data_IF_950718033248
#
_entry.id   IF_950718033248
#
_cell.length_a   1.000
_cell.length_b   1.000
_cell.length_c   1.000
_cell.angle_alpha   90.00
_cell.angle_beta   90.00
_cell.angle_gamma   90.00
#
_symmetry.space_group_name_H-M   'P 1'
#
loop_
_entity.id
_entity.type
_entity.pdbx_description
1 polymer ?
#
# COMPACT_ATOMS: atom_id res chain seq x y z
N UNK A 1 -15.20 -13.21 -19.63
CA UNK A 1 -14.34 -12.09 -19.37
C UNK A 1 -12.77 -11.87 -20.40
N UNK A 2 -12.15 -12.53 -19.74
CA UNK A 2 -10.67 -12.55 -20.36
C UNK A 2 -10.87 -12.97 -22.35
N UNK A 3 -11.88 -13.39 -22.79
CA UNK A 3 -12.04 -13.51 -23.98
C UNK A 3 -12.50 -12.23 -24.54
N UNK A 4 -13.45 -11.84 -24.20
CA UNK A 4 -13.97 -10.82 -24.34
C UNK A 4 -13.06 -9.08 -24.83
N UNK A 5 -11.52 -9.65 -23.61
CA UNK A 5 -10.49 -8.45 -23.89
C UNK A 5 -9.58 -9.43 -25.15
N UNK A 6 -9.83 -10.19 -25.35
CA UNK A 6 -8.48 -10.99 -26.64
C UNK A 6 -10.07 -10.12 -27.60
N UNK A 7 -11.39 -10.69 -27.60
CA UNK A 7 -11.91 -10.40 -28.51
C UNK A 7 -11.59 -8.41 -29.20
N UNK A 8 -11.98 -8.28 -28.13
CA UNK A 8 -11.32 -6.51 -28.57
C UNK A 8 -9.95 -6.14 -28.77
N UNK A 9 -9.07 -6.57 -28.48
CA UNK A 9 -7.46 -6.56 -29.40
C UNK A 9 -8.12 -7.28 -30.82
N UNK A 10 -8.67 -8.40 -30.83
CA UNK A 10 -8.59 -9.00 -32.33
C UNK A 10 -9.38 -7.38 -33.16
N UNK A 11 -10.59 -7.02 -32.69
CA UNK A 11 -11.07 -5.86 -33.63
C UNK A 11 -10.40 -4.58 -33.35
N UNK A 12 -9.18 -4.61 -33.17
CA UNK A 12 -8.47 -3.33 -32.92
C UNK A 12 -8.48 -2.21 -32.33
N UNK A 13 -7.81 -1.23 -32.24
CA UNK A 13 -7.39 -0.25 -31.29
C UNK A 13 -8.94 0.99 -31.39
N UNK A 14 -9.91 0.81 -32.73
CA UNK A 14 -11.47 1.18 -32.31
C UNK A 14 -12.30 1.03 -31.59
N UNK A 15 -11.70 -0.20 -31.10
CA UNK A 15 -12.64 -1.30 -29.82
C UNK A 15 -12.54 -0.52 -28.54
N UNK A 16 -11.30 0.12 -28.06
CA UNK A 16 -11.19 0.78 -27.20
C UNK A 16 -12.26 2.26 -26.54
N UNK A 17 -12.27 2.67 -27.57
CA UNK A 17 -12.90 4.42 -27.92
C UNK A 17 -13.89 3.70 -27.25
N UNK A 18 -14.12 5.02 -26.53
CA UNK A 18 -15.86 5.18 -25.47
C UNK A 18 -16.83 5.76 -26.76
N UNK A 19 -16.48 6.44 -27.52
CA UNK A 19 -17.65 7.21 -28.94
C UNK A 19 -17.28 6.16 -30.29
N UNK A 20 -17.60 6.27 -31.51
CA UNK A 20 -17.52 5.65 -32.59
C UNK A 20 -16.88 6.82 -33.61
N UNK A 21 -15.38 6.11 -33.20
CA UNK A 21 -14.49 7.11 -33.91
C UNK A 21 -14.49 7.29 -35.88
N UNK A 22 -15.37 6.69 -36.27
CA UNK A 22 -15.31 6.33 -37.63
C UNK A 22 -16.89 6.16 -37.93
N UNK A 23 -17.48 6.27 -38.90
CA UNK A 23 -18.83 5.52 -39.41
C UNK A 23 -18.58 4.16 -39.48
N UNK A 24 -17.57 3.41 -39.53
CA UNK A 24 -17.30 2.10 -39.93
C UNK A 24 -18.79 1.12 -39.42
N UNK A 25 -19.45 0.95 -40.24
CA UNK A 25 -21.16 -0.47 -39.39
C UNK A 25 -20.12 -2.02 -39.69
N UNK A 26 -18.98 -2.01 -40.02
CA UNK A 26 -18.50 -3.47 -40.22
C UNK A 26 -17.12 -3.62 -39.51
N UNK A 27 -16.50 -4.11 -38.52
CA UNK A 27 -15.90 -4.67 -38.02
C UNK A 27 -15.03 -6.71 -38.80
N UNK A 28 -13.98 -5.90 -39.60
CA UNK A 28 -13.24 -7.35 -39.72
C UNK A 28 -12.56 -7.89 -38.05
N UNK A 29 -12.74 -9.31 -38.49
CA UNK A 29 -12.32 -9.98 -37.38
C UNK A 29 -11.53 -11.66 -38.01
N UNK A 30 -10.36 -12.13 -37.19
CA UNK A 30 -9.97 -12.98 -38.08
C UNK A 30 -10.61 -14.37 -37.66
N UNK A 31 -10.91 -15.16 -38.77
CA UNK A 31 -11.13 -16.56 -38.07
C UNK A 31 -9.76 -17.28 -37.66
N UNK A 32 -10.02 -17.36 -36.28
CA UNK A 32 -8.87 -18.24 -35.13
C UNK A 32 -10.00 -18.78 -34.49
N UNK A 33 -8.89 -20.05 -33.89
CA UNK A 33 -9.22 -20.85 -32.63
C UNK A 33 -7.86 -20.33 -31.69
N UNK A 34 -8.63 -19.38 -30.29
CA UNK A 34 -7.64 -19.05 -29.35
C UNK A 34 -7.88 -20.17 -27.76
N UNK A 35 -7.12 -20.85 -27.16
CA UNK A 35 -7.38 -21.61 -26.08
C UNK A 35 -6.07 -20.69 -25.05
N UNK A 36 -6.77 -20.09 -23.76
CA UNK A 36 -6.21 -19.34 -23.12
C UNK A 36 -6.49 -19.52 -22.29
N UNK A 37 -4.73 -19.50 -20.82
CA UNK A 37 -4.93 -19.50 -19.25
C UNK A 37 -4.04 -18.94 -18.42
N UNK A 38 -3.96 -18.12 -17.76
CA UNK A 38 -3.01 -17.76 -16.83
C UNK A 38 -1.84 -18.18 -16.36
N UNK A 39 -0.59 -17.83 -16.47
CA UNK A 39 0.14 -18.52 -16.06
C UNK A 39 0.56 -18.20 -14.31
N UNK A 40 -0.10 -17.24 -14.31
CA UNK A 40 -0.18 -16.97 -12.37
C UNK A 40 -1.36 -16.28 -11.78
N UNK A 41 -1.41 -17.00 -10.71
CA UNK A 41 -2.43 -16.38 -10.27
C UNK A 41 -2.77 -14.96 -9.67
N UNK A 42 -2.15 -14.36 -9.50
CA UNK A 42 -1.56 -12.88 -9.15
C UNK A 42 -0.64 -12.03 -9.94
N UNK A 43 -1.44 -11.26 -10.67
CA UNK A 43 -0.97 -10.03 -11.85
C UNK A 43 -1.18 -8.52 -11.17
N UNK A 44 -0.55 -8.41 -10.98
CA UNK A 44 -0.89 -7.12 -9.50
C UNK A 44 0.03 -5.39 -10.37
N UNK A 45 -0.19 -4.89 -10.63
CA UNK A 45 0.39 -3.63 -10.60
C UNK A 45 -0.14 -2.63 -9.25
N UNK A 46 0.84 -1.89 -8.67
CA UNK A 46 0.94 -1.15 -7.81
C UNK A 46 1.03 0.29 -8.05
N UNK A 47 -0.20 1.10 -7.39
CA UNK A 47 -0.68 2.48 -8.19
C UNK A 47 -0.16 3.59 -6.63
N UNK A 48 0.83 4.20 -6.53
CA UNK A 48 1.06 4.95 -5.82
C UNK A 48 0.22 6.57 -6.07
N UNK A 49 -0.48 6.58 -5.11
CA UNK A 49 -0.96 8.00 -4.91
C UNK A 49 -1.18 8.58 -3.81
N UNK A 50 -0.26 8.39 -2.61
CA UNK A 50 0.18 8.67 -1.72
C UNK A 50 1.39 9.80 -1.79
N UNK A 51 2.37 9.80 -2.78
CA UNK A 51 3.44 11.04 -3.22
C UNK A 51 2.30 11.45 -4.06
N UNK A 52 1.74 11.60 -5.27
CA UNK A 52 0.99 12.28 -6.03
C UNK A 52 -0.28 11.87 -6.23
N UNK A 53 -1.35 12.48 -5.20
CA UNK A 53 -2.60 12.11 -5.65
C UNK A 53 -3.04 11.99 -7.33
N UNK A 54 -4.27 11.40 -7.54
CA UNK A 54 -4.58 11.01 -8.89
C UNK A 54 -5.78 11.27 -8.59
N UNK A 55 -6.42 11.74 -9.60
CA UNK A 55 -8.16 12.14 -9.23
C UNK A 55 -8.90 10.18 -9.39
N UNK A 56 -10.04 10.41 -9.10
CA UNK A 56 -10.63 9.02 -9.27
C UNK A 56 -10.74 8.64 -10.42
N UNK A 57 -11.33 9.46 -11.84
CA UNK A 57 -11.09 9.39 -13.25
C UNK A 57 -9.87 8.59 -13.64
N UNK A 58 -8.56 8.58 -13.28
CA UNK A 58 -7.53 8.66 -13.16
C UNK A 58 -7.55 7.26 -13.16
N UNK A 59 -7.68 6.78 -11.41
CA UNK A 59 -7.36 5.17 -11.02
C UNK A 59 -8.86 4.44 -11.76
N UNK A 60 -10.22 5.01 -12.20
CA UNK A 60 -10.63 4.14 -13.16
C UNK A 60 -10.67 3.74 -14.36
N UNK A 61 -9.78 4.49 -14.64
CA UNK A 61 -9.03 4.72 -15.99
C UNK A 61 -7.64 3.59 -16.20
N UNK A 62 -6.72 3.51 -14.62
CA UNK A 62 -5.85 2.63 -14.28
C UNK A 62 -6.80 1.33 -14.66
N UNK A 63 -7.56 1.21 -13.99
CA UNK A 63 -8.55 0.13 -13.92
C UNK A 63 -9.12 -0.62 -15.19
N UNK A 64 -9.12 -0.01 -16.14
CA UNK A 64 -9.52 0.19 -17.30
C UNK A 64 -8.54 -0.42 -18.12
N UNK A 65 -7.06 -0.22 -17.99
CA UNK A 65 -5.90 -0.71 -18.43
C UNK A 65 -5.31 -1.93 -18.42
N UNK A 66 -5.32 -2.21 -16.84
CA UNK A 66 -5.21 -3.49 -15.78
C UNK A 66 -6.28 -4.67 -16.76
N UNK A 67 -7.26 -4.26 -17.09
CA UNK A 67 -8.01 -5.30 -17.43
C UNK A 67 -8.05 -5.52 -19.28
N UNK A 68 -7.43 -4.36 -19.71
CA UNK A 68 -7.25 -4.75 -21.19
C UNK A 68 -5.91 -5.46 -21.20
N UNK A 69 -5.04 -5.70 -20.73
CA UNK A 69 -3.86 -6.24 -20.06
C UNK A 69 -4.49 -7.80 -19.41
N UNK A 70 -5.61 -8.15 -18.83
CA UNK A 70 -5.55 -9.23 -18.10
C UNK A 70 -4.48 -9.73 -16.88
N UNK A 71 -4.68 -8.05 -16.17
CA UNK A 71 -4.16 -7.74 -15.01
C UNK A 71 -5.62 -8.04 -13.88
N UNK A 72 -4.84 -8.47 -12.95
CA UNK A 72 -6.71 -8.74 -11.73
C UNK A 72 -6.52 -8.55 -10.19
N UNK A 73 -5.33 -7.55 -10.13
CA UNK A 73 -5.21 -6.57 -8.81
C UNK A 73 -4.27 -5.77 -9.27
N UNK A 74 -5.09 -4.63 -8.57
CA UNK A 74 -4.97 -3.56 -8.03
C UNK A 74 -4.09 -3.48 -6.60
N UNK A 75 -2.97 -3.24 -6.52
CA UNK A 75 -2.60 -2.41 -5.33
C UNK A 75 -2.52 -0.96 -5.15
N UNK A 76 -3.39 -0.59 -4.03
CA UNK A 76 -3.23 1.44 -4.22
C UNK A 76 -2.62 1.23 -2.83
N UNK A 77 -1.64 1.99 -3.42
CA UNK A 77 -0.81 2.73 -1.95
C UNK A 77 -1.03 4.02 -1.48
N UNK A 78 -1.94 3.69 -0.76
CA UNK A 78 -3.47 5.20 -0.49
C UNK A 78 -2.54 5.96 0.39
N UNK A 79 -1.33 5.84 1.74
CA UNK A 79 -0.56 6.42 2.95
C UNK A 79 0.84 6.90 2.82
N UNK A 80 1.54 7.84 2.81
CA UNK A 80 3.08 7.54 3.09
C UNK A 80 3.05 9.11 3.97
N UNK A 81 4.80 9.49 3.73
CA UNK A 81 4.93 9.95 4.37
C UNK A 81 4.48 12.02 3.58
N UNK A 82 4.25 12.12 2.09
CA UNK A 82 3.89 12.95 1.68
C UNK A 82 2.57 13.19 1.53
N UNK A 83 1.81 11.98 2.26
CA UNK A 83 -0.02 12.66 2.32
C UNK A 83 -0.80 11.02 2.55
N UNK A 84 -1.60 11.12 3.13
CA UNK A 84 -2.81 9.97 3.51
C UNK A 84 -4.05 10.53 2.37
N UNK A 85 -4.55 9.00 1.98
CA UNK A 85 -5.31 9.57 0.47
C UNK A 85 -6.70 9.30 0.61
N UNK A 86 -7.21 8.66 2.22
CA UNK A 86 -8.27 7.88 1.98
C UNK A 86 -9.13 8.32 3.37
N UNK A 87 -10.34 8.96 3.29
CA UNK A 87 -11.37 8.95 4.41
C UNK A 87 -11.22 8.19 5.14
N UNK A 88 -11.08 8.31 6.83
CA UNK A 88 -11.43 7.54 8.01
C UNK A 88 -12.42 8.79 8.59
N UNK A 89 -13.63 8.22 8.77
CA UNK A 89 -14.42 8.84 9.44
C UNK A 89 -14.68 9.48 11.02
N UNK A 90 -13.81 8.35 11.50
CA UNK A 90 -13.36 8.70 13.02
C UNK A 90 -12.18 9.11 13.13
N UNK A 91 -11.44 9.19 11.99
CA UNK A 91 -10.55 10.28 12.42
C UNK A 91 -10.03 11.23 11.03
N UNK A 92 -10.83 12.15 11.04
CA UNK A 92 -11.23 13.17 9.88
C UNK A 92 -9.93 14.01 9.83
N UNK A 93 -9.22 14.47 10.74
CA UNK A 93 -7.60 15.37 10.66
C UNK A 93 -7.18 13.99 9.61
N UNK A 94 -7.08 12.93 9.47
CA UNK A 94 -6.06 12.12 8.33
C UNK A 94 -6.20 12.74 6.89
N UNK A 95 -7.48 13.35 6.48
CA UNK A 95 -7.50 13.97 5.67
C UNK A 95 -7.93 15.28 5.20
N UNK A 96 -8.06 16.09 6.34
CA UNK A 96 -8.03 17.13 6.64
C UNK A 96 -6.97 18.24 7.07
N UNK A 97 -5.94 17.80 6.97
CA UNK A 97 -4.43 17.97 7.42
C UNK A 97 -3.74 17.09 6.34
N UNK A 98 -3.63 15.76 6.88
CA UNK A 98 -2.61 14.63 5.88
C UNK A 98 -3.00 14.71 4.79
N UNK A 99 -3.77 14.83 3.93
CA UNK A 99 -3.79 14.81 2.40
C UNK A 99 -3.61 16.02 1.77
N UNK A 100 -2.86 17.22 2.45
CA UNK A 100 -2.43 18.28 1.81
C UNK A 100 -1.03 18.82 2.36
N UNK A 101 -0.08 18.96 1.63
CA UNK A 101 1.27 19.35 1.56
C UNK A 101 1.38 20.56 0.69
N UNK A 102 2.24 21.88 1.58
CA UNK A 102 2.35 22.69 1.47
C UNK A 102 3.28 23.29 -0.24
N UNK A 103 4.13 22.24 -0.27
CA UNK A 103 5.12 22.23 -1.52
C UNK A 103 5.75 20.83 -1.89
N UNK A 104 6.30 21.04 -2.84
CA UNK A 104 6.83 19.62 -3.57
C UNK A 104 8.34 20.03 -3.67
N UNK A 105 9.16 18.73 -3.62
CA UNK A 105 10.46 18.95 -4.03
C UNK A 105 10.65 18.28 -5.70
N UNK A 106 11.32 19.26 -6.35
CA UNK A 106 11.29 19.08 -7.68
C UNK A 106 12.89 18.39 -8.48
N UNK A 107 11.85 17.09 -8.84
CA UNK A 107 13.08 15.93 -8.61
C UNK A 107 13.49 15.19 -8.41
N UNK A 108 14.88 14.85 -7.99
CA UNK A 108 15.38 13.76 -6.74
C UNK A 108 15.43 14.41 -5.79
N UNK A 109 15.49 14.17 -4.82
CA UNK A 109 15.49 14.65 -3.18
C UNK A 109 16.91 15.59 -2.85
N UNK A 110 17.83 14.90 -3.97
CA UNK A 110 19.20 15.74 -3.79
C UNK A 110 19.00 17.70 -4.86
N UNK A 111 17.84 17.47 -5.32
CA UNK A 111 17.28 18.79 -6.12
C UNK A 111 17.22 20.02 -4.94
N UNK A 112 17.77 21.26 -5.65
CA UNK A 112 17.52 22.25 -4.68
C UNK A 112 16.36 23.16 -4.83
N UNK A 113 15.68 22.48 -6.22
CA UNK A 113 14.07 23.17 -6.02
C UNK A 113 13.27 22.41 -5.63
N UNK A 114 12.47 23.68 -5.53
CA UNK A 114 11.02 23.33 -4.99
C UNK A 114 9.48 24.08 -6.29
N UNK A 115 8.50 22.87 -6.01
CA UNK A 115 7.08 23.61 -6.98
C UNK A 115 6.60 24.10 -5.61
N UNK A 116 6.35 25.33 -5.02
CA UNK A 116 5.80 25.90 -4.11
C UNK A 116 3.96 25.94 -4.28
N UNK A 117 3.75 25.22 -4.71
CA UNK A 117 2.04 24.86 -5.07
C UNK A 117 1.54 24.22 -4.21
N UNK A 118 0.72 24.07 -3.61
CA UNK A 118 0.34 22.81 -2.46
C UNK A 118 0.06 21.96 -3.85
N UNK A 119 0.20 20.23 -2.99
CA UNK A 119 -0.17 19.20 -3.08
C UNK A 119 -1.27 18.27 -2.68
N UNK A 120 -2.48 17.96 -2.88
CA UNK A 120 -3.07 17.17 -2.22
C UNK A 120 -4.54 16.70 -2.98
N UNK A 121 -5.28 16.09 -2.14
CA UNK A 121 -6.59 15.49 -2.22
C UNK A 121 -6.67 13.60 -1.56
N UNK A 122 -7.94 13.36 -1.91
CA UNK A 122 -8.10 12.39 -0.87
C UNK A 122 -9.76 11.54 -1.20
N UNK A 123 -9.78 10.42 -1.60
CA UNK A 123 -10.71 9.78 -1.90
C UNK A 123 -11.50 9.91 -0.82
N UNK A 124 -12.98 9.93 -1.14
CA UNK A 124 -14.06 9.56 0.07
C UNK A 124 -14.02 8.48 0.38
N UNK A 125 -15.11 7.99 1.16
CA UNK A 125 -15.41 6.51 1.34
C UNK A 125 -16.13 5.59 0.28
N UNK A 126 -16.92 7.27 -0.45
CA UNK A 126 -18.36 6.64 -1.25
C UNK A 126 -17.26 6.38 -3.00
N UNK A 127 -15.70 7.36 -3.23
CA UNK A 127 -15.06 7.40 -4.10
C UNK A 127 -14.35 5.78 -3.74
N UNK A 128 -13.67 5.62 -3.25
CA UNK A 128 -13.34 4.27 -2.81
C UNK A 128 -14.45 2.93 -3.10
N UNK A 129 -15.63 3.00 -2.41
CA UNK A 129 -16.52 2.18 -2.93
C UNK A 129 -17.30 1.69 -4.49
N UNK A 130 -17.03 3.00 -5.47
CA UNK A 130 -17.15 2.92 -6.81
C UNK A 130 -15.70 2.65 -7.30
N UNK A 131 -14.41 2.85 -6.73
CA UNK A 131 -13.26 2.38 -7.35
C UNK A 131 -13.13 1.04 -7.50
N UNK A 132 -13.65 0.47 -6.04
CA UNK A 132 -13.83 -1.33 -5.50
C UNK A 132 -14.84 -1.91 -6.66
N UNK A 133 -15.74 -1.00 -6.56
CA UNK A 133 -17.00 -1.75 -7.42
C UNK A 133 -16.62 -1.78 -9.30
N UNK A 134 -16.14 -0.47 -9.63
CA UNK A 134 -15.82 -0.55 -10.70
C UNK A 134 -14.65 -1.81 -11.20
N UNK A 135 -13.54 -1.90 -10.23
CA UNK A 135 -12.69 -2.83 -10.64
C UNK A 135 -13.29 -4.35 -10.39
N UNK A 136 -14.30 -4.54 -9.88
CA UNK A 136 -15.10 -5.86 -9.24
C UNK A 136 -15.71 -6.55 -10.48
N UNK A 137 -16.28 -5.54 -10.96
CA UNK A 137 -16.90 -5.41 -12.72
C UNK A 137 -15.53 -5.84 -13.93
N UNK A 138 -14.67 -5.83 -13.76
CA UNK A 138 -13.48 -6.21 -14.56
C UNK A 138 -12.87 -7.07 -13.53
N UNK A 139 -13.21 -7.97 -13.02
CA UNK A 139 -12.72 -9.25 -12.11
C UNK A 139 -10.84 -8.44 -11.51
N UNK A 140 -10.72 -7.26 -11.11
CA UNK A 140 -9.74 -6.64 -10.39
C UNK A 140 -9.96 -6.56 -9.09
N UNK A 141 -9.34 -7.46 -8.17
CA UNK A 141 -9.04 -7.30 -6.98
C UNK A 141 -8.30 -5.98 -6.33
N UNK A 142 -8.79 -4.69 -5.12
CA UNK A 142 -8.07 -3.98 -4.79
C UNK A 142 -8.09 -4.04 -3.82
N UNK A 143 -6.31 -4.19 -3.57
CA UNK A 143 -5.92 -4.14 -2.32
C UNK A 143 -5.51 -3.20 -1.98
N UNK A 144 -5.61 -2.53 -0.59
CA UNK A 144 -5.12 -1.49 -0.07
C UNK A 144 -3.90 -1.52 0.88
N UNK A 145 -3.38 -0.83 0.65
CA UNK A 145 -2.36 -0.72 1.31
C UNK A 145 -2.06 0.74 2.49
N UNK A 146 -2.25 0.33 4.16
CA UNK A 146 -1.71 1.48 5.10
C UNK A 146 -0.62 1.45 5.57
N UNK A 147 0.65 2.02 5.15
CA UNK A 147 1.95 1.50 5.47
C UNK A 147 2.02 2.02 7.24
N UNK A 148 3.18 1.13 7.51
CA UNK A 148 3.22 1.35 9.15
C UNK A 148 4.33 0.62 9.29
N UNK A 149 5.76 0.58 10.54
CA UNK A 149 5.52 1.97 10.55
C UNK A 149 6.38 3.05 10.49
N UNK A 150 6.96 3.01 9.68
CA UNK A 150 7.70 3.86 8.47
C UNK A 150 6.24 4.39 7.79
N UNK A 151 7.31 5.01 6.59
CA UNK A 151 5.82 6.14 5.82
C UNK A 151 4.93 6.89 6.41
N UNK A 152 4.72 7.25 7.69
CA UNK A 152 3.65 7.78 8.49
C UNK A 152 3.36 9.32 8.84
N UNK A 153 4.41 10.23 8.47
CA UNK A 153 4.86 11.29 8.94
C UNK A 153 3.53 11.88 7.93
N UNK A 154 2.65 11.90 7.10
CA UNK A 154 1.31 12.32 7.17
C UNK A 154 0.36 12.18 8.36
N UNK A 155 -0.13 10.77 8.85
CA UNK A 155 -0.44 10.33 9.79
C UNK A 155 -0.02 11.11 11.14
N UNK A 156 1.23 11.16 11.36
CA UNK A 156 1.34 11.98 12.62
C UNK A 156 1.63 13.55 12.38
N UNK A 157 1.84 14.01 11.48
CA UNK A 157 1.22 15.56 11.25
C UNK A 157 -0.31 15.57 11.33
N UNK A 158 -0.95 14.50 10.95
CA UNK A 158 -2.21 15.02 11.30
C UNK A 158 -3.09 14.91 13.06
N UNK A 159 -2.41 13.88 13.54
CA UNK A 159 -2.30 13.29 14.90
C UNK A 159 -0.63 13.15 15.47
N UNK A 160 -0.49 14.31 16.12
CA UNK A 160 1.11 14.29 16.81
C UNK A 160 1.43 13.53 17.46
N UNK A 161 0.58 13.01 18.23
CA UNK A 161 0.55 11.91 19.40
C UNK A 161 0.49 10.63 18.62
N UNK A 162 0.59 10.05 17.30
CA UNK A 162 1.30 9.21 16.70
C UNK A 162 2.96 8.87 17.14
N UNK A 163 3.19 9.72 16.98
CA UNK A 163 4.38 10.19 16.86
C UNK A 163 5.49 9.82 18.08
N UNK A 164 6.54 9.83 17.77
CA UNK A 164 7.89 10.09 19.01
C UNK A 164 7.83 11.01 19.85
N UNK A 165 6.82 11.40 20.60
CA UNK A 165 6.99 12.41 21.22
C UNK A 165 7.66 12.59 22.60
N UNK A 166 8.22 12.00 22.83
CA UNK A 166 9.10 11.94 23.94
C UNK A 166 10.73 11.94 23.09
N UNK A 167 11.11 11.51 21.98
CA UNK A 167 12.08 11.96 21.13
C UNK A 167 12.46 13.07 19.95
N UNK A 168 11.35 13.48 19.94
CA UNK A 168 11.43 14.32 18.67
C UNK A 168 9.99 15.78 19.26
N UNK A 169 9.85 16.96 18.56
CA UNK A 169 8.69 17.52 18.29
C UNK A 169 7.84 17.57 17.85
N UNK A 170 7.30 16.16 17.79
CA UNK A 170 6.07 15.52 16.73
C UNK A 170 5.04 17.01 16.40
N UNK A 171 4.87 17.58 17.42
CA UNK A 171 3.65 18.84 17.28
C UNK A 171 4.52 19.96 16.39
N UNK A 172 5.50 20.01 15.75
CA UNK A 172 6.23 21.47 14.92
C UNK A 172 5.72 20.71 13.04
N UNK A 173 5.62 19.23 13.32
CA UNK A 173 5.79 18.46 12.15
C UNK A 173 5.15 18.82 10.95
N UNK A 174 4.80 18.77 10.16
CA UNK A 174 4.03 18.65 8.72
C UNK A 174 3.71 17.18 7.98
N UNK A 175 2.93 17.32 6.74
CA UNK A 175 3.16 16.52 5.97
C UNK A 175 3.70 16.85 5.15
N UNK A 176 5.18 15.56 4.87
CA UNK A 176 6.23 15.40 4.08
C UNK A 176 6.18 16.57 2.83
N UNK A 177 7.15 16.96 2.60
CA UNK A 177 7.21 17.60 1.13
C UNK A 177 8.09 17.31 0.48
N UNK A 178 9.36 16.77 0.91
CA UNK A 178 10.42 15.90 0.50
C UNK A 178 10.56 14.63 0.32
N UNK A 179 11.67 13.94 -0.21
CA UNK A 179 11.50 12.59 -1.22
C UNK A 179 12.46 11.78 -0.04
N UNK A 180 12.56 10.64 -0.34
CA UNK A 180 13.57 9.32 0.58
C UNK A 180 12.67 8.97 2.10
N UNK A 181 13.49 8.54 2.25
CA UNK A 181 12.89 7.70 4.20
C UNK A 181 13.36 8.73 5.04
N UNK A 182 11.59 8.76 5.36
CA UNK A 182 11.66 9.72 6.77
C UNK A 182 12.00 9.08 8.30
N UNK A 183 13.13 9.72 8.82
CA UNK A 183 13.07 9.59 10.10
C UNK A 183 11.94 9.73 11.19
N UNK A 184 10.95 9.94 10.56
CA UNK A 184 9.58 10.01 11.75
C UNK A 184 8.60 9.16 11.79
N UNK A 185 8.60 8.32 12.71
CA UNK A 185 8.06 6.58 12.42
C UNK A 185 6.93 6.56 13.51
N UNK A 186 5.70 5.78 13.48
CA UNK A 186 5.10 5.97 14.46
C UNK A 186 5.82 5.44 16.18
N UNK A 187 5.06 6.11 16.82
CA UNK A 187 5.35 5.18 18.35
C UNK A 187 4.21 3.94 18.50
N UNK A 188 5.40 2.86 19.12
CA UNK A 188 4.60 1.72 19.37
C UNK A 188 4.05 1.86 20.84
N UNK A 189 3.11 2.30 20.81
CA UNK A 189 2.20 3.02 21.79
C UNK A 189 1.02 2.03 22.11
N UNK A 190 -0.05 1.66 22.94
CA UNK A 190 -1.23 1.67 22.94
C UNK A 190 -2.56 2.26 22.37
N UNK A 191 -2.01 3.30 22.51
CA UNK A 191 -2.70 4.49 21.62
C UNK A 191 -2.54 4.56 20.04
N UNK A 192 -1.33 4.33 19.61
CA UNK A 192 -1.11 3.99 18.15
C UNK A 192 -1.66 2.90 17.98
N UNK A 193 -1.71 1.63 18.38
CA UNK A 193 -2.20 0.27 18.33
C UNK A 193 -3.96 0.81 17.96
N UNK A 194 -4.94 0.87 18.73
CA UNK A 194 -5.94 1.59 19.02
C UNK A 194 -6.30 2.44 17.63
N UNK A 195 -5.84 3.26 17.50
CA UNK A 195 -5.68 4.50 16.36
C UNK A 195 -5.98 3.23 15.29
N UNK A 196 -4.17 2.80 14.66
CA UNK A 196 -4.60 1.82 13.74
C UNK A 196 -5.53 0.82 13.11
N UNK A 197 -5.87 0.12 14.73
CA UNK A 197 -7.31 -1.00 14.58
C UNK A 197 -8.65 0.04 14.00
N UNK A 198 -8.74 0.99 14.71
CA UNK A 198 -10.02 2.54 14.29
C UNK A 198 -9.62 2.34 12.33
N UNK A 199 -8.82 2.57 12.10
CA UNK A 199 -8.24 2.81 10.76
C UNK A 199 -8.39 1.39 10.00
N UNK A 200 -8.26 0.60 10.14
CA UNK A 200 -8.15 -0.66 10.02
C UNK A 200 -10.01 -1.36 10.26
N UNK A 201 -10.60 -1.14 10.78
CA UNK A 201 -12.07 -1.35 10.85
C UNK A 201 -12.02 -0.47 9.62
N UNK A 202 -12.42 0.68 9.52
CA UNK A 202 -13.27 1.28 8.66
C UNK A 202 -12.44 0.95 6.72
N UNK A 203 -11.38 0.96 6.82
CA UNK A 203 -10.70 -0.01 5.68
C UNK A 203 -11.30 -1.12 5.63
N UNK A 204 -11.48 -2.17 6.25
CA UNK A 204 -11.91 -3.66 5.98
C UNK A 204 -13.79 -3.71 5.56
N UNK A 205 -14.38 -2.31 6.00
CA UNK A 205 -15.67 -2.37 5.33
C UNK A 205 -15.41 -1.90 3.73
N UNK A 206 -14.60 -1.00 3.01
CA UNK A 206 -14.04 -0.13 2.13
C UNK A 206 -14.16 -1.65 1.44
N UNK A 207 -12.72 -2.62 1.64
CA UNK A 207 -12.02 -3.35 0.93
C UNK A 207 -12.71 -4.58 0.90
N UNK A 208 -13.00 -5.64 -0.40
CA UNK A 208 -13.43 -6.69 0.14
C UNK A 208 -12.02 -7.79 0.10
N UNK A 209 -11.58 -7.05 -0.30
CA UNK A 209 -10.29 -8.18 -0.42
C UNK A 209 -9.65 -8.77 0.97
N UNK A 210 -9.41 -10.03 0.55
CA UNK A 210 -8.87 -11.00 1.81
C UNK A 210 -7.30 -10.38 2.13
N UNK A 211 -6.63 -9.99 1.31
CA UNK A 211 -5.28 -9.26 1.24
C UNK A 211 -5.19 -7.80 2.08
N UNK A 212 -4.74 -7.52 2.97
CA UNK A 212 -4.49 -5.86 2.93
C UNK A 212 -3.16 -5.84 3.21
N UNK A 213 -2.44 -4.56 2.46
CA UNK A 213 -0.91 -4.43 2.71
C UNK A 213 -0.74 -3.26 3.92
N UNK A 214 0.13 -3.72 4.83
CA UNK A 214 0.66 -3.43 5.96
C UNK A 214 1.88 -2.42 5.54
N UNK A 215 3.02 -2.57 4.37
CA UNK A 215 3.87 -1.55 4.14
C UNK A 215 4.72 -2.16 4.93
N UNK A 216 5.63 -1.74 5.92
CA UNK A 216 6.79 -2.06 6.60
C UNK A 216 8.14 -2.20 6.33
N UNK A 217 8.35 -1.06 4.87
CA UNK A 217 9.85 -0.55 4.36
C UNK A 217 10.26 0.25 5.39
N UNK A 218 11.52 0.82 4.69
CA UNK A 218 12.33 1.32 5.17
C UNK A 218 11.68 2.16 6.29
N UNK A 219 12.03 1.96 7.37
CA UNK A 219 11.44 2.07 9.08
C UNK A 219 13.31 2.71 10.02
N UNK A 220 13.69 3.91 9.58
CA UNK A 220 14.86 4.18 10.97
C UNK A 220 14.29 3.73 12.31
N UNK A 221 15.70 3.46 12.73
CA UNK A 221 15.32 2.94 14.14
C UNK A 221 15.70 4.28 15.25
N UNK A 222 16.17 5.29 14.26
CA UNK A 222 16.62 6.38 15.28
C UNK A 222 15.98 6.71 16.68
N UNK A 223 14.89 7.15 15.89
CA UNK A 223 13.55 7.40 17.10
C UNK A 223 13.07 6.73 18.41
N UNK A 224 13.52 5.31 17.46
CA UNK A 224 12.70 4.33 18.66
C UNK A 224 14.02 4.16 19.49
N UNK A 225 15.39 4.08 19.53
CA UNK A 225 16.34 4.46 20.48
C UNK A 225 16.56 5.44 21.18
N UNK A 226 16.04 6.70 20.60
CA UNK A 226 16.17 7.81 21.67
C UNK A 226 14.94 8.06 22.55
N UNK A 227 13.59 7.03 22.24
CA UNK A 227 12.64 7.22 22.86
C UNK A 227 12.37 6.25 24.19
N UNK A 228 12.21 6.99 25.66
CA UNK A 228 11.75 5.98 26.54
C UNK A 228 10.91 5.00 26.54
N UNK A 229 9.82 5.69 25.85
CA UNK A 229 9.00 4.83 25.95
C UNK A 229 8.49 3.84 25.31
N UNK A 230 9.86 3.68 23.59
CA UNK A 230 9.75 2.56 22.62
C UNK A 230 10.77 1.47 23.15
N UNK A 231 11.76 2.38 23.97
CA UNK A 231 12.42 1.36 24.69
C UNK A 231 12.10 0.65 26.16
N UNK A 232 11.03 1.23 26.81
CA UNK A 232 9.86 0.36 27.96
C UNK A 232 9.27 -0.43 27.55
N UNK A 233 8.45 -0.14 25.68
CA UNK A 233 7.97 -1.40 25.21
C UNK A 233 8.90 -2.62 25.16
N UNK A 234 10.38 -2.21 24.76
CA UNK A 234 11.03 -3.56 24.35
C UNK A 234 11.13 -4.04 25.88
N UNK A 235 11.29 -3.22 27.17
CA UNK A 235 11.86 -4.06 27.75
C UNK A 235 10.79 -4.93 28.52
N UNK A 236 9.72 -4.51 28.94
CA UNK A 236 8.49 -4.52 29.20
C UNK A 236 7.79 -6.37 27.97
N UNK A 237 8.39 -6.29 26.80
CA UNK A 237 7.42 -7.59 26.15
C UNK A 237 9.07 -8.05 26.04
N UNK A 238 10.28 -7.84 26.47
CA UNK A 238 11.55 -9.11 26.59
C UNK A 238 11.66 -8.80 25.56
N UNK A 239 12.10 -7.95 24.57
CA UNK A 239 12.53 -8.22 22.97
C UNK A 239 13.87 -7.49 23.07
N UNK A 240 14.66 -7.94 21.93
CA UNK A 240 16.22 -7.99 21.98
C UNK A 240 16.58 -6.57 21.46
N UNK A 241 15.95 -5.97 20.43
CA UNK A 241 15.70 -4.41 19.99
C UNK A 241 14.69 -4.00 18.97
N UNK A 242 14.99 -2.51 18.73
CA UNK A 242 13.81 -2.02 17.85
C UNK A 242 13.31 -2.63 16.35
N UNK A 243 14.55 -3.46 15.83
CA UNK A 243 13.95 -4.62 15.05
C UNK A 243 13.12 -5.47 15.28
N UNK A 244 12.93 -6.36 16.18
CA UNK A 244 12.34 -6.87 17.18
C UNK A 244 10.61 -6.26 17.60
N UNK A 245 11.28 -4.98 17.74
CA UNK A 245 9.92 -4.14 18.16
C UNK A 245 9.07 -3.80 16.95
N UNK A 246 9.53 -3.59 15.60
CA UNK A 246 8.97 -3.95 14.42
C UNK A 246 8.39 -4.77 13.97
N UNK A 247 8.98 -5.86 14.24
CA UNK A 247 8.50 -7.31 13.86
C UNK A 247 6.96 -7.60 14.94
N UNK A 248 7.02 -7.08 16.09
CA UNK A 248 6.35 -7.24 17.45
C UNK A 248 5.14 -6.42 16.69
N UNK A 249 4.86 -5.36 16.56
CA UNK A 249 3.80 -4.27 15.93
C UNK A 249 3.59 -4.95 14.70
N UNK A 250 4.40 -5.25 14.00
CA UNK A 250 3.45 -6.16 12.28
C UNK A 250 3.15 -7.45 12.90
N UNK A 251 3.14 -8.24 14.04
CA UNK A 251 2.47 -9.09 14.12
C UNK A 251 1.52 -8.70 15.32
N UNK A 252 1.27 -7.79 15.76
CA UNK A 252 0.01 -7.32 16.07
C UNK A 252 -1.11 -7.61 15.21
N UNK A 253 -1.12 -6.14 14.03
CA UNK A 253 -1.65 -6.20 13.34
C UNK A 253 -1.76 -7.47 12.42
N UNK A 254 -1.22 -8.48 11.61
CA UNK A 254 -0.81 -9.50 11.03
C UNK A 254 -2.39 -10.41 12.05
N UNK A 255 -2.15 -10.56 13.73
CA UNK A 255 -2.86 -11.37 14.47
C UNK A 255 -4.70 -10.65 14.27
N UNK A 256 -4.43 -9.66 14.19
CA UNK A 256 -5.74 -8.48 14.71
C UNK A 256 -6.79 -8.71 12.86
N UNK A 257 -5.62 -8.73 12.08
CA UNK A 257 -6.26 -9.08 10.82
C UNK A 257 -6.80 -10.63 10.17
N UNK A 258 -6.07 -11.74 10.79
CA UNK A 258 -6.25 -12.92 10.71
C UNK A 258 -7.67 -13.41 11.40
N UNK A 259 -7.63 -12.53 12.61
CA UNK A 259 -8.95 -12.71 13.37
C UNK A 259 -10.23 -12.26 13.09
N UNK A 260 -10.31 -11.37 11.70
CA UNK A 260 -11.38 -11.10 11.22
C UNK A 260 -11.00 -11.44 9.56
N UNK A 261 -10.31 -12.78 9.40
CA UNK A 261 -10.29 -13.08 8.13
C UNK A 261 -10.00 -12.98 7.34
N UNK A 262 -9.13 -11.74 7.70
CA UNK A 262 -7.97 -11.12 6.55
C UNK A 262 -6.52 -11.64 6.77
N UNK A 263 -5.58 -11.47 5.51
CA UNK A 263 -4.32 -12.03 5.57
C UNK A 263 -3.45 -10.36 5.10
N UNK A 264 -2.61 -10.36 6.16
CA UNK A 264 -1.56 -9.18 6.03
C UNK A 264 -0.54 -9.85 4.79
N UNK A 265 -0.07 -8.70 3.94
CA UNK A 265 0.96 -8.83 3.52
C UNK A 265 1.88 -7.50 3.10
N UNK A 266 3.16 -7.70 2.78
CA UNK A 266 4.15 -6.37 3.55
C UNK A 266 5.48 -6.35 2.40
N UNK A 267 5.78 -5.58 2.69
CA UNK A 267 7.52 -6.03 1.79
C UNK A 267 8.49 -5.98 3.07
N UNK A 268 9.67 -6.73 2.10
CA UNK A 268 10.48 -7.76 2.26
C UNK A 268 11.14 -7.88 3.80
N UNK A 269 10.80 -6.21 4.51
CA UNK A 269 11.14 -6.07 5.61
C UNK A 269 10.52 -6.37 6.55
N UNK A 270 9.38 -6.73 6.46
CA UNK A 270 8.52 -8.01 7.36
C UNK A 270 8.92 -9.19 7.48
N UNK A 271 9.70 -9.60 7.27
CA UNK A 271 10.13 -11.04 7.31
C UNK A 271 11.84 -10.71 7.86
N UNK A 272 12.68 -9.43 7.98
CA UNK A 272 13.67 -9.64 9.23
C UNK A 272 13.97 -10.20 10.01
N UNK A 273 13.31 -10.13 10.99
CA UNK A 273 13.34 -11.13 12.40
C UNK A 273 12.24 -11.75 12.51
N UNK A 274 12.43 -12.65 12.33
CA UNK A 274 11.17 -13.70 12.59
C UNK A 274 11.47 -14.89 11.16
N UNK A 275 11.86 -16.08 11.92
CA UNK A 275 12.68 -17.59 11.74
C UNK A 275 11.74 -18.26 10.78
N UNK A 276 12.18 -18.90 9.07
CA UNK A 276 11.36 -19.27 8.31
C UNK A 276 11.66 -20.63 9.01
N UNK A 277 10.40 -21.16 9.84
CA UNK A 277 10.23 -22.57 10.22
C UNK A 277 9.95 -23.72 8.97
N UNK A 278 10.97 -23.33 8.20
CA UNK A 278 11.05 -25.04 7.35
C UNK A 278 11.31 -26.05 7.66
N UNK A 279 10.50 -27.08 8.30
CA UNK A 279 10.26 -28.52 8.23
C UNK A 279 10.87 -28.77 9.85
N UNK A 280 9.74 -29.86 9.95
CA UNK A 280 9.73 -31.11 10.91
C UNK A 280 10.22 -30.90 12.93
N UNK A 281 9.11 -31.15 13.51
CA UNK A 281 8.70 -31.31 14.35
C UNK A 281 9.04 -30.68 15.53
N UNK A 282 7.98 -31.46 16.71
CA UNK A 282 8.00 -30.75 18.02
C UNK A 282 7.96 -29.63 19.13
N UNK A 283 6.31 -29.03 19.38
CA UNK A 283 6.24 -27.85 20.43
C UNK A 283 6.71 -26.85 21.07
N UNK A 284 5.85 -26.25 20.42
CA UNK A 284 5.77 -24.77 21.62
C UNK A 284 5.30 -24.22 21.40
N UNK A 285 4.21 -23.78 21.75
CA UNK A 285 2.85 -22.78 21.89
C UNK A 285 3.33 -21.09 21.44
N UNK A 286 3.50 -20.77 20.46
CA UNK A 286 3.53 -19.71 19.59
C UNK A 286 2.70 -19.19 18.79
N UNK A 287 1.77 -18.42 18.83
CA UNK A 287 0.80 -18.44 17.32
C UNK A 287 1.61 -17.73 16.40
N UNK A 288 2.00 -18.36 15.53
CA UNK A 288 3.00 -17.30 14.26
C UNK A 288 1.36 -17.12 12.79
N UNK A 289 0.98 -15.67 13.24
CA UNK A 289 0.22 -15.27 12.18
C UNK A 289 1.26 -15.23 10.80
N UNK A 290 0.23 -15.95 10.10
CA UNK A 290 0.92 -16.76 8.27
C UNK A 290 1.82 -14.96 7.82
N UNK A 291 2.39 -14.15 7.85
CA UNK A 291 3.01 -12.96 7.42
C UNK A 291 3.55 -13.81 6.07
N UNK A 292 3.01 -13.08 4.97
CA UNK A 292 3.43 -13.44 3.59
C UNK A 292 4.38 -12.33 2.59
N UNK A 293 5.72 -12.32 2.21
CA UNK A 293 5.88 -11.50 1.56
C UNK A 293 4.89 -11.17 -0.01
N UNK A 294 4.88 -10.40 -0.10
CA UNK A 294 4.06 -9.92 -1.63
C UNK A 294 4.53 -10.53 -3.16
N UNK A 295 5.72 -10.63 -2.78
CA UNK A 295 6.25 -11.32 -4.19
C UNK A 295 5.95 -12.92 -3.87
N UNK A 296 5.73 -13.65 -2.60
CA UNK A 296 5.39 -14.98 -2.48
C UNK A 296 3.48 -15.63 -2.56
N UNK A 297 2.84 -14.39 -2.47
CA UNK A 297 1.37 -14.76 -2.70
C UNK A 297 1.26 -15.26 -4.02
N UNK A 298 2.09 -15.07 -4.54
CA UNK A 298 2.11 -15.82 -6.49
C UNK A 298 2.55 -17.31 -6.53
N UNK A 299 2.29 -17.77 -5.54
CA UNK A 299 2.34 -19.48 -5.31
C UNK A 299 3.13 -20.28 -6.20
N UNK A 300 4.61 -19.93 -6.72
CA UNK A 300 5.26 -20.12 -8.05
C UNK A 300 6.77 -19.81 -7.50
N UNK A 301 7.67 -20.74 -7.20
CA UNK A 301 8.93 -21.19 -7.41
C UNK A 301 9.65 -20.18 -8.32
N UNK A 302 10.47 -19.24 -7.72
CA UNK A 302 11.05 -18.22 -8.40
C UNK A 302 11.01 -17.12 -9.27
N UNK A 303 11.52 -16.02 -9.15
CA UNK A 303 12.08 -15.15 -9.84
C UNK A 303 12.50 -14.06 -8.81
N UNK A 304 14.36 -13.69 -8.41
CA UNK A 304 14.74 -13.05 -8.10
C UNK A 304 14.25 -11.53 -9.32
N UNK A 305 14.03 -10.57 -8.18
CA UNK A 305 13.84 -9.10 -9.14
C UNK A 305 15.88 -9.04 -9.46
N UNK A 306 15.57 -8.63 -11.04
CA UNK A 306 16.94 -8.15 -11.54
C UNK A 306 16.57 -6.32 -10.76
N UNK A 307 17.74 -6.60 -10.21
CA UNK A 307 18.30 -4.60 -9.83
C UNK A 307 19.17 -4.68 -11.42
N UNK A 308 18.74 -3.61 -12.34
CA UNK A 308 19.03 -3.16 -13.37
C UNK A 308 20.14 -2.00 -12.52
N UNK A 309 21.53 -2.62 -12.41
CA UNK A 309 22.52 -1.78 -12.31
C UNK A 309 22.42 -1.01 -14.21
N UNK A 310 22.52 0.03 -14.34
CA UNK A 310 22.83 0.96 -15.63
C UNK A 310 24.15 1.21 -15.15
N UNK A 311 24.84 0.92 -17.08
CA UNK A 311 26.53 1.32 -17.17
C UNK A 311 26.32 2.90 -17.27
N UNK A 312 27.33 2.77 -16.56
CA UNK A 312 28.30 4.60 -17.26
C UNK A 312 28.35 5.05 -18.24
N UNK A 313 27.83 5.77 -19.38
CA UNK A 313 28.14 6.48 -20.58
C UNK A 313 27.62 7.57 -20.55
#
# INVERSE_FOLDING_TARGET
>A
FWGAQTLRQLLGPAAFRRAPVSGRREWPLPAVVIEDAPRFRWRGLMLDVARHFMPKDAVLRYVDLLAAHKLNVLHLHLTDDQGWRIEIERYPRLTRVGAWRARTRLGHRASPLWDERPHGGYYTQDDIREIVAYAAARHITVVPEIDIPGHSQAAIAAYPELGNTDAVDTAALTVWDDWGVSPHILAPTEHTLRFYEGVLEEVLELFPSVFVHLGGDECPKDQWRASATAQARIAELGLADEDALQNWLTGHFGRWLAARGRRLIGWDEILEGGSRTDTGGGGSTGGSADVRDGTDAGGGTGARGCTGDGPTG
#
